data_IF_903718681284
#
_entry.id   IF_903718681284
#
_cell.length_a   1.000
_cell.length_b   1.000
_cell.length_c   1.000
_cell.angle_alpha   90.00
_cell.angle_beta   90.00
_cell.angle_gamma   90.00
#
_symmetry.space_group_name_H-M   'P 1'
#
loop_
_entity.id
_entity.type
_entity.pdbx_description
1 polymer ?
#
# COMPACT_ATOMS: atom_id res chain seq x y z
N UNK A 1 4.97 -8.03 -1.38
CA UNK A 1 3.25 -8.04 -0.21
C UNK A 1 2.33 -7.58 -1.35
N UNK A 2 1.37 -8.55 -1.06
CA UNK A 2 -0.04 -7.94 -1.59
C UNK A 2 -0.38 -7.23 -0.75
N UNK A 3 -0.69 -6.04 -1.27
CA UNK A 3 -1.49 -4.63 -0.53
C UNK A 3 -3.10 -4.85 -1.31
N UNK A 4 -4.23 -4.85 -0.72
CA UNK A 4 -5.17 -4.54 -1.35
C UNK A 4 -6.05 -3.39 -0.40
N UNK A 5 -6.12 -2.48 -1.83
CA UNK A 5 -7.09 -1.18 -0.85
C UNK A 5 -8.34 -1.19 -0.52
N UNK A 6 -8.45 -0.77 0.35
CA UNK A 6 -9.82 -0.73 1.17
C UNK A 6 -11.14 -0.11 1.08
N UNK A 7 -10.80 0.63 -0.57
CA UNK A 7 -11.61 1.43 -0.38
C UNK A 7 -12.30 1.00 -2.16
N UNK A 8 -11.41 -0.15 -2.94
CA UNK A 8 -11.38 -0.44 -4.46
C UNK A 8 -11.39 -1.49 -4.69
N UNK A 9 -10.91 -2.14 -3.61
CA UNK A 9 -10.35 -3.78 -3.75
C UNK A 9 -9.49 -3.97 -4.52
N UNK A 10 -8.69 -3.08 -5.07
CA UNK A 10 -7.13 -3.31 -5.93
C UNK A 10 -6.02 -3.94 -5.32
N UNK A 11 -5.95 -4.98 -6.12
CA UNK A 11 -4.40 -5.57 -5.49
C UNK A 11 -3.27 -5.17 -6.14
N UNK A 12 -1.88 -5.00 -5.32
CA UNK A 12 -0.76 -3.84 -5.64
C UNK A 12 0.21 -4.85 -4.77
N UNK A 13 1.03 -5.16 -5.73
CA UNK A 13 1.84 -6.44 -5.78
C UNK A 13 3.35 -5.08 -5.19
N UNK A 14 3.39 -5.16 -3.45
CA UNK A 14 4.48 -3.74 -3.28
C UNK A 14 5.97 -4.71 -2.78
N UNK A 15 6.80 -4.61 -3.54
CA UNK A 15 8.35 -4.91 -2.88
C UNK A 15 8.35 -4.60 -0.98
N UNK A 16 8.78 -5.37 -0.27
CA UNK A 16 8.94 -5.05 0.77
C UNK A 16 9.55 -4.32 1.49
N UNK A 17 10.85 -4.66 0.59
CA UNK A 17 11.96 -4.14 0.47
C UNK A 17 11.97 -2.49 0.51
N UNK A 18 10.99 -1.97 -0.23
CA UNK A 18 10.80 -0.25 -0.42
C UNK A 18 10.02 0.00 0.79
N UNK A 19 9.66 -0.43 1.73
CA UNK A 19 9.01 -0.16 2.79
C UNK A 19 9.57 0.09 4.00
N UNK A 20 9.83 1.09 4.60
CA UNK A 20 10.65 1.37 5.68
C UNK A 20 10.17 1.37 6.71
N UNK A 21 11.21 1.19 7.99
CA UNK A 21 10.69 0.99 9.41
C UNK A 21 9.56 1.67 10.01
N UNK A 22 9.56 2.81 9.21
CA UNK A 22 8.59 4.11 9.65
C UNK A 22 7.00 3.74 8.86
N UNK A 23 6.76 2.84 7.75
CA UNK A 23 5.32 3.00 7.44
C UNK A 23 5.82 4.00 6.33
N UNK A 24 5.17 3.71 5.04
CA UNK A 24 4.62 4.35 3.60
C UNK A 24 3.13 4.90 3.54
N UNK A 25 2.92 5.91 2.87
CA UNK A 25 1.98 6.46 1.98
C UNK A 25 1.64 6.23 1.23
N UNK A 26 1.12 5.12 0.18
CA UNK A 26 0.77 4.77 -1.20
C UNK A 26 -0.45 5.50 -1.58
N UNK A 27 -0.38 6.39 -2.62
CA UNK A 27 -1.42 6.53 -3.37
C UNK A 27 -2.04 5.29 -4.49
N UNK A 28 -3.60 5.04 -4.21
CA UNK A 28 -4.10 3.50 -4.82
C UNK A 28 -4.11 4.23 -5.88
N UNK A 29 -3.59 3.82 -7.54
CA UNK A 29 -3.99 4.20 -8.75
C UNK A 29 -5.35 4.03 -9.44
N UNK A 30 -6.47 3.25 -8.54
CA UNK A 30 -7.60 3.14 -9.11
C UNK A 30 -8.33 4.32 -8.18
N UNK A 31 -8.36 4.44 -7.49
CA UNK A 31 -8.83 5.55 -6.94
C UNK A 31 -8.70 6.42 -5.76
N UNK A 32 -7.34 6.16 -6.07
CA UNK A 32 -6.42 7.93 -5.65
C UNK A 32 -6.42 8.01 -4.16
N UNK A 33 -7.25 6.70 -3.37
CA UNK A 33 -7.09 6.44 -1.68
C UNK A 33 -6.07 6.54 -1.35
N UNK A 34 -5.31 6.97 0.00
CA UNK A 34 -4.18 6.95 0.38
C UNK A 34 -4.35 5.81 1.61
N UNK A 35 -3.11 4.73 1.15
CA UNK A 35 -2.81 3.73 2.15
C UNK A 35 -1.76 3.90 2.61
N UNK A 36 -1.36 3.62 4.02
CA UNK A 36 -0.90 3.52 4.74
C UNK A 36 -0.27 2.01 5.16
N UNK A 37 0.76 1.87 5.09
CA UNK A 37 1.60 0.48 4.83
C UNK A 37 2.53 1.07 5.50
N UNK A 38 2.54 -0.42 6.83
CA UNK A 38 3.76 -0.64 7.67
C UNK A 38 4.20 -1.87 8.11
N UNK A 39 5.26 -2.09 7.66
CA UNK A 39 6.11 -3.12 8.17
C UNK A 39 6.39 -3.74 9.44
N UNK A 40 5.10 -4.63 10.37
CA UNK A 40 5.41 -5.38 11.74
C UNK A 40 6.77 -6.15 12.04
#
# INVERSE_FOLDING_TARGET
MIVECSNCHAKYNIDENKIPAAGVKVRCQKCQHIIFIKKE
#
